data_IF_099939727808
#
_entry.id   IF_099939727808
#
_cell.length_a   1.000
_cell.length_b   1.000
_cell.length_c   1.000
_cell.angle_alpha   90.00
_cell.angle_beta   90.00
_cell.angle_gamma   90.00
#
_symmetry.space_group_name_H-M   'P 1'
#
loop_
_entity.id
_entity.type
_entity.pdbx_description
1 polymer ?
#
# COMPACT_ATOMS: atom_id res chain seq x y z
N UNK A 1 -0.24 -14.31 -24.74
CA UNK A 1 -0.56 -13.13 -24.15
C UNK A 1 -1.54 -12.58 -23.63
N UNK A 2 -1.93 -13.07 -21.95
CA UNK A 2 -3.15 -12.63 -21.57
C UNK A 2 -2.76 -10.94 -21.41
N UNK A 3 -3.79 -10.07 -21.94
CA UNK A 3 -4.16 -8.66 -21.84
C UNK A 3 -3.97 -8.51 -20.37
N UNK A 4 -3.06 -7.91 -20.24
CA UNK A 4 -2.97 -7.07 -19.14
C UNK A 4 -4.15 -6.45 -18.45
N UNK A 5 -5.79 -6.23 -18.00
CA UNK A 5 -5.91 -5.63 -17.77
C UNK A 5 -5.95 -4.05 -16.36
N UNK A 6 -5.62 -3.06 -17.23
CA UNK A 6 -5.59 -1.92 -16.07
C UNK A 6 -6.57 -1.10 -15.71
N UNK A 7 -6.43 -1.36 -14.03
CA UNK A 7 -7.71 -0.91 -13.11
C UNK A 7 -7.69 0.44 -13.25
N UNK A 8 -8.44 1.51 -12.67
CA UNK A 8 -8.19 2.75 -11.97
C UNK A 8 -8.53 2.85 -10.94
N UNK A 9 -7.83 4.44 -10.63
CA UNK A 9 -7.75 4.54 -9.20
C UNK A 9 -9.18 4.48 -8.34
N UNK A 10 -10.12 4.77 -9.12
CA UNK A 10 -10.84 5.15 -8.12
C UNK A 10 -11.75 3.83 -7.87
N UNK A 11 -11.54 2.48 -8.40
CA UNK A 11 -11.82 0.68 -8.10
C UNK A 11 -10.62 0.72 -6.84
N UNK A 12 -9.94 1.01 -6.46
CA UNK A 12 -8.80 0.63 -5.45
C UNK A 12 -9.42 0.85 -4.24
N UNK A 13 -9.52 -0.70 -3.67
CA UNK A 13 -9.79 -0.83 -2.50
C UNK A 13 -8.35 -1.13 -1.34
N UNK A 14 -9.12 -1.44 -0.32
CA UNK A 14 -7.90 -2.12 0.82
C UNK A 14 -7.78 -3.61 0.55
N UNK A 15 -6.14 -3.47 0.72
CA UNK A 15 -5.79 -5.44 0.13
C UNK A 15 -5.96 -5.61 -0.95
N UNK A 16 -6.07 -4.97 -2.10
CA UNK A 16 -6.08 -5.56 -3.40
C UNK A 16 -4.39 -5.94 -3.67
N UNK A 17 -4.54 -6.48 -4.91
CA UNK A 17 -2.79 -7.42 -5.06
C UNK A 17 -2.63 -7.50 -6.49
N UNK A 18 -1.74 -7.47 -7.09
CA UNK A 18 -1.63 -8.35 -8.58
C UNK A 18 -2.34 -7.03 -9.31
N UNK A 19 -2.48 -5.61 -9.00
CA UNK A 19 -3.23 -4.52 -9.70
C UNK A 19 -2.14 -3.57 -11.00
N UNK A 20 -2.40 -3.20 -12.17
CA UNK A 20 -2.09 -2.81 -13.21
C UNK A 20 -2.47 -1.75 -13.17
N UNK A 21 -2.04 -0.39 -13.25
CA UNK A 21 -2.39 0.75 -13.29
C UNK A 21 -1.52 1.55 -14.09
N UNK A 22 -2.29 2.88 -14.48
CA UNK A 22 -1.24 3.83 -15.56
C UNK A 22 -1.73 4.78 -14.61
N UNK A 23 -0.58 5.71 -14.07
CA UNK A 23 -0.86 7.22 -13.43
C UNK A 23 0.04 8.07 -13.82
N UNK A 24 -0.46 9.18 -13.73
CA UNK A 24 0.72 10.36 -13.39
C UNK A 24 1.06 10.41 -12.46
N UNK A 25 2.26 11.18 -12.34
CA UNK A 25 2.61 11.71 -10.83
C UNK A 25 2.34 13.26 -10.99
N UNK A 26 1.58 13.62 -9.84
CA UNK A 26 1.39 14.71 -9.65
C UNK A 26 2.47 15.68 -8.71
N UNK A 27 2.52 15.24 -7.56
CA UNK A 27 3.67 15.79 -6.50
C UNK A 27 4.10 14.51 -6.34
N UNK A 28 5.63 14.95 -5.66
CA UNK A 28 6.65 13.88 -4.67
C UNK A 28 6.43 14.72 -3.49
N UNK A 29 6.09 14.05 -2.40
CA UNK A 29 6.87 14.71 -0.71
C UNK A 29 8.21 14.52 -0.72
N UNK A 30 8.61 15.38 0.68
CA UNK A 30 9.65 14.77 1.13
C UNK A 30 10.24 13.61 1.56
N UNK A 31 11.68 13.74 1.18
CA UNK A 31 12.31 12.24 1.50
C UNK A 31 12.17 11.84 3.36
N UNK A 32 12.62 10.92 3.56
CA UNK A 32 12.54 10.88 5.13
C UNK A 32 13.69 9.76 5.72
N UNK A 33 14.20 9.63 6.36
CA UNK A 33 15.03 8.50 6.79
C UNK A 33 14.17 7.73 7.85
N UNK A 34 13.62 6.33 7.99
CA UNK A 34 13.59 4.98 8.19
C UNK A 34 14.66 4.39 8.78
N UNK A 35 14.99 3.75 10.02
CA UNK A 35 15.63 2.93 10.83
C UNK A 35 14.70 1.20 10.38
N UNK A 36 15.32 0.44 9.41
CA UNK A 36 14.52 -1.25 9.54
C UNK A 36 14.62 -1.59 11.28
N UNK A 37 13.99 -1.94 11.34
CA UNK A 37 13.78 -2.45 12.56
C UNK A 37 14.93 -4.28 12.68
N UNK A 38 14.48 -5.22 11.78
CA UNK A 38 14.80 -6.05 11.21
C UNK A 38 16.31 -6.12 10.74
N UNK A 39 17.08 -5.00 10.08
CA UNK A 39 18.43 -5.17 9.24
C UNK A 39 18.77 -4.19 10.18
N UNK A 40 18.44 -2.86 10.45
CA UNK A 40 19.26 -2.06 11.31
C UNK A 40 19.73 -0.67 10.79
N UNK A 41 19.02 -1.12 8.90
CA UNK A 41 19.97 -0.29 7.79
C UNK A 41 18.79 1.16 8.15
N UNK A 42 19.63 2.06 7.87
CA UNK A 42 18.43 3.48 7.15
C UNK A 42 18.03 3.12 5.87
N UNK A 43 16.61 3.59 5.82
CA UNK A 43 15.94 3.60 4.42
C UNK A 43 15.21 4.69 3.85
N UNK A 44 15.78 5.22 3.04
CA UNK A 44 14.56 6.24 2.22
C UNK A 44 13.26 5.82 2.10
N UNK A 45 12.63 7.21 2.25
CA UNK A 45 11.33 6.71 2.30
C UNK A 45 10.37 8.07 1.73
N UNK A 46 9.49 7.95 0.46
CA UNK A 46 8.52 9.28 0.31
C UNK A 46 7.53 8.85 -0.22
N UNK A 47 6.45 9.74 0.03
CA UNK A 47 4.71 9.57 -0.81
C UNK A 47 4.81 10.51 -2.21
N UNK A 48 4.16 9.87 -3.03
CA UNK A 48 4.23 10.59 -3.71
C UNK A 48 2.70 10.72 -4.18
N UNK A 49 1.94 11.59 -4.55
CA UNK A 49 0.73 11.91 -5.33
C UNK A 49 0.77 11.41 -6.62
N UNK A 50 -0.10 10.23 -6.59
CA UNK A 50 0.02 9.99 -8.17
C UNK A 50 -1.76 9.82 -8.57
N UNK A 51 -2.10 9.75 -9.57
CA UNK A 51 -3.61 9.48 -10.06
C UNK A 51 -4.14 9.20 -11.84
N UNK A 52 -5.12 9.41 -11.79
CA UNK A 52 -5.48 9.43 -13.23
C UNK A 52 -6.65 10.17 -13.11
N UNK A 53 -7.91 10.20 -14.11
CA UNK A 53 -9.04 10.95 -13.86
C UNK A 53 -9.88 10.68 -13.35
N UNK A 54 -9.87 9.62 -12.96
CA UNK A 54 -10.76 9.12 -12.04
C UNK A 54 -10.62 9.47 -10.00
N UNK A 55 -9.37 9.67 -9.85
CA UNK A 55 -8.95 10.25 -8.32
C UNK A 55 -7.43 10.40 -8.53
N UNK A 56 -6.72 10.32 -7.46
CA UNK A 56 -5.38 10.21 -6.95
C UNK A 56 -5.91 9.58 -5.80
N UNK A 57 -4.29 8.77 -5.63
CA UNK A 57 -3.78 7.93 -4.06
C UNK A 57 -2.23 8.67 -3.69
N UNK A 58 -2.01 8.57 -2.57
CA UNK A 58 -0.54 8.43 -1.95
C UNK A 58 0.41 6.95 -2.75
N UNK A 59 1.43 6.62 -3.25
CA UNK A 59 2.28 5.76 -4.06
C UNK A 59 3.14 6.12 -2.46
N UNK A 60 3.36 4.93 -1.97
CA UNK A 60 4.84 4.76 -1.12
C UNK A 60 5.60 4.33 -2.11
N UNK A 61 7.30 5.15 -1.90
CA UNK A 61 7.99 5.05 -2.73
C UNK A 61 8.99 4.65 -1.79
N UNK A 62 10.29 3.43 -1.77
CA UNK A 62 11.37 3.05 -0.82
C UNK A 62 12.87 3.31 -1.72
N UNK A 63 13.82 3.97 -0.96
CA UNK A 63 15.14 4.12 -1.47
C UNK A 63 15.37 4.62 -3.03
N UNK A 64 15.86 3.87 -3.99
CA UNK A 64 15.96 3.58 -5.16
C UNK A 64 14.86 4.35 -6.37
N UNK A 65 13.53 4.05 -5.73
CA UNK A 65 12.13 4.28 -5.98
C UNK A 65 11.43 5.61 -6.23
N UNK A 66 12.08 6.10 -5.04
CA UNK A 66 12.23 7.62 -5.31
C UNK A 66 12.59 8.69 -6.18
N UNK A 67 14.13 7.98 -6.73
CA UNK A 67 14.57 8.77 -7.95
C UNK A 67 14.13 8.38 -9.28
N UNK A 68 13.14 7.51 -9.15
CA UNK A 68 12.17 6.61 -10.50
C UNK A 68 11.12 7.98 -10.84
N UNK A 69 10.49 8.38 -9.97
CA UNK A 69 9.66 9.25 -10.06
C UNK A 69 10.17 10.97 -10.43
N UNK A 70 9.13 11.13 -11.50
CA UNK A 70 9.45 12.93 -11.64
C UNK A 70 8.28 13.34 -12.00
N UNK A 71 7.79 14.40 -11.08
CA UNK A 71 6.60 15.16 -11.03
C UNK A 71 5.78 15.73 -12.54
N UNK A 72 4.83 15.75 -12.83
CA UNK A 72 4.14 16.20 -14.59
C UNK A 72 4.23 14.65 -15.44
N UNK A 73 5.14 13.31 -15.50
CA UNK A 73 5.42 12.14 -15.99
C UNK A 73 4.15 11.55 -15.77
N UNK A 74 3.85 10.71 -16.60
CA UNK A 74 3.05 9.49 -16.76
C UNK A 74 3.55 7.89 -16.68
N UNK A 75 3.08 7.46 -15.49
CA UNK A 75 3.94 5.73 -15.49
C UNK A 75 2.92 4.62 -15.32
N UNK A 76 3.70 3.55 -16.04
CA UNK A 76 3.00 2.77 -16.28
C UNK A 76 3.07 1.16 -14.97
N UNK A 77 2.53 1.57 -13.92
CA UNK A 77 2.81 0.21 -12.48
C UNK A 77 2.41 -0.44 -12.99
N UNK A 78 3.32 -1.72 -12.65
CA UNK A 78 2.02 -3.45 -12.71
C UNK A 78 2.92 -4.06 -11.69
N UNK A 79 1.59 -4.90 -11.40
CA UNK A 79 2.00 -5.40 -10.26
C UNK A 79 2.23 -4.93 -8.98
N UNK A 80 1.29 -4.02 -8.83
CA UNK A 80 1.18 -3.19 -7.81
C UNK A 80 0.35 -3.44 -6.24
N UNK A 81 0.16 -3.19 -5.24
CA UNK A 81 -0.82 -3.67 -4.44
C UNK A 81 -1.62 -2.22 -3.47
N UNK A 82 -2.04 -2.30 -2.54
CA UNK A 82 -2.69 -1.47 -1.66
C UNK A 82 -2.41 -2.19 -0.68
N UNK A 83 -2.48 -0.87 0.35
CA UNK A 83 -2.14 -0.95 1.80
C UNK A 83 -3.09 -0.17 2.94
N UNK A 84 -3.72 -0.36 4.04
CA UNK A 84 -3.95 0.38 5.34
C UNK A 84 -2.63 0.89 5.66
N UNK A 85 -2.45 1.98 5.73
CA UNK A 85 -1.37 2.76 6.58
C UNK A 85 -2.00 4.15 7.31
N UNK A 86 -1.93 3.82 9.02
CA UNK A 86 -2.46 4.96 9.83
C UNK A 86 -3.81 5.27 9.30
N UNK A 87 -4.86 3.95 9.01
CA UNK A 87 -6.22 4.32 8.46
C UNK A 87 -6.03 4.90 7.02
N UNK A 88 -5.19 5.04 6.10
CA UNK A 88 -5.25 5.76 5.13
C UNK A 88 -4.88 4.62 3.56
N UNK A 89 -5.70 4.86 2.87
CA UNK A 89 -5.65 3.64 1.88
C UNK A 89 -3.63 4.18 0.73
N UNK A 90 -2.77 3.51 0.78
CA UNK A 90 -1.79 3.56 0.07
C UNK A 90 -1.57 2.61 -0.56
N UNK A 91 -1.15 3.02 -1.87
CA UNK A 91 -0.68 2.39 -3.55
C UNK A 91 1.02 1.66 -2.94
N UNK A 92 1.46 1.09 -3.41
CA UNK A 92 2.80 0.39 -2.93
C UNK A 92 3.12 -0.56 -4.30
N UNK A 93 4.74 -0.26 -4.52
CA UNK A 93 5.65 -1.38 -5.58
C UNK A 93 5.90 -2.37 -4.63
N UNK A 94 5.40 -3.32 -5.20
CA UNK A 94 5.91 -4.86 -4.47
C UNK A 94 7.24 -5.46 -5.14
N UNK A 95 7.40 -6.53 -4.45
CA UNK A 95 8.59 -7.51 -5.07
C UNK A 95 9.14 -7.36 -6.27
N UNK A 96 7.87 -8.03 -6.85
CA UNK A 96 7.55 -8.37 -8.24
C UNK A 96 7.00 -7.24 -9.30
N UNK A 97 6.85 -6.31 -8.27
CA UNK A 97 6.14 -4.88 -9.37
C UNK A 97 7.16 -4.26 -10.27
N UNK A 98 6.70 -3.40 -11.32
CA UNK A 98 7.67 -2.05 -11.79
C UNK A 98 7.10 -1.23 -12.01
N UNK A 99 7.97 -0.06 -12.17
CA UNK A 99 7.63 0.97 -12.53
C UNK A 99 8.16 1.20 -13.82
N UNK A 100 7.55 1.56 -15.01
CA UNK A 100 8.18 2.18 -16.21
C UNK A 100 7.71 3.58 -16.43
N UNK A 101 8.49 4.18 -17.12
CA UNK A 101 8.00 5.73 -17.53
C UNK A 101 7.11 5.45 -18.71
N UNK A 102 5.89 6.01 -19.12
CA UNK A 102 5.26 5.94 -20.38
C UNK A 102 5.42 6.99 -21.28
N UNK A 103 6.47 6.78 -22.22
CA UNK A 103 7.04 7.85 -22.93
C UNK A 103 5.91 8.56 -24.09
N UNK A 104 5.17 8.95 -23.68
CA UNK A 104 3.84 9.82 -24.26
C UNK A 104 2.86 8.77 -24.69
N UNK A 105 2.83 7.78 -24.26
CA UNK A 105 1.58 6.70 -25.09
C UNK A 105 0.13 7.10 -24.30
N UNK A 106 0.34 7.82 -23.55
CA UNK A 106 -0.62 7.97 -22.69
C UNK A 106 -0.99 9.53 -22.55
N UNK A 107 -2.19 10.36 -22.49
CA UNK A 107 -2.46 11.45 -21.69
C UNK A 107 -3.38 11.33 -20.56
N UNK A 108 -2.82 11.65 -19.49
CA UNK A 108 -3.45 11.29 -18.06
C UNK A 108 -3.33 12.52 -17.48
N UNK A 109 -4.82 12.95 -16.96
CA UNK A 109 -4.92 14.29 -16.28
C UNK A 109 -5.35 13.05 -14.63
N UNK A 110 -5.37 14.01 -14.09
CA UNK A 110 -4.93 13.83 -12.79
C UNK A 110 -6.38 14.62 -11.92
N UNK A 111 -7.44 14.20 -11.29
CA UNK A 111 -8.27 14.14 -10.76
C UNK A 111 -7.86 14.51 -9.32
N UNK A 112 -7.37 15.32 -8.46
CA UNK A 112 -6.80 15.36 -7.31
C UNK A 112 -8.03 15.97 -6.19
N UNK A 113 -9.74 15.95 -6.89
CA UNK A 113 -10.33 16.08 -5.55
C UNK A 113 -10.81 14.60 -5.14
N UNK A 114 -10.61 13.68 -5.88
CA UNK A 114 -10.87 12.31 -5.61
C UNK A 114 -9.93 11.54 -5.04
N UNK A 115 -9.29 12.21 -4.10
CA UNK A 115 -8.32 11.22 -2.98
C UNK A 115 -8.72 10.65 -2.35
N UNK A 116 -8.81 8.94 -2.53
CA UNK A 116 -8.45 7.87 -1.81
C UNK A 116 -7.65 7.37 -0.71
N UNK A 117 -6.52 8.34 -0.47
CA UNK A 117 -5.54 8.17 0.73
C UNK A 117 -6.40 9.07 1.66
N UNK A 118 -7.67 10.27 1.56
CA UNK A 118 -7.92 10.57 2.81
C UNK A 118 -9.46 10.14 3.19
N UNK A 119 -9.56 8.97 2.39
CA UNK A 119 -10.65 8.23 3.18
C UNK A 119 -10.39 7.65 4.40
N UNK A 120 -11.05 7.62 5.42
CA UNK A 120 -10.25 6.84 6.63
C UNK A 120 -10.81 5.57 6.50
N UNK A 121 -9.78 4.70 6.54
CA UNK A 121 -10.68 2.98 6.66
C UNK A 121 -10.49 2.70 8.33
N UNK A 122 -11.33 2.29 9.03
CA UNK A 122 -11.35 1.77 10.12
C UNK A 122 -10.43 0.15 10.30
N UNK A 123 -9.46 0.04 10.61
CA UNK A 123 -9.05 -1.08 10.85
C UNK A 123 -9.61 -1.74 11.79
N UNK A 124 -10.61 -2.79 11.12
CA UNK A 124 -11.44 -3.64 12.27
C UNK A 124 -10.46 -4.49 13.40
N UNK A 125 -10.30 -4.15 13.82
CA UNK A 125 -9.21 -4.51 15.22
C UNK A 125 -9.84 -6.34 15.45
N UNK A 126 -9.10 -7.22 14.98
CA UNK A 126 -9.18 -8.34 14.92
C UNK A 126 -9.47 -8.77 16.50
N UNK A 127 -10.76 -8.87 17.16
CA UNK A 127 -11.07 -9.46 18.51
C UNK A 127 -9.79 -9.80 18.91
N UNK A 128 -9.44 -9.22 20.13
CA UNK A 128 -8.89 -10.00 20.85
C UNK A 128 -9.19 -11.55 21.33
N UNK A 129 -8.84 -12.60 20.98
CA UNK A 129 -9.39 -13.66 21.30
C UNK A 129 -8.44 -14.60 21.82
N UNK A 130 -8.80 -14.50 23.84
CA UNK A 130 -8.10 -14.96 24.46
C UNK A 130 -7.77 -16.42 24.93
N UNK A 131 -6.45 -17.14 24.56
CA UNK A 131 -6.17 -17.94 24.51
C UNK A 131 -6.88 -18.53 26.21
N UNK A 132 -7.78 -19.12 25.96
CA UNK A 132 -7.79 -19.74 27.03
C UNK A 132 -7.22 -21.06 27.62
N UNK A 133 -6.43 -20.36 28.61
CA UNK A 133 -5.27 -21.42 29.91
C UNK A 133 -6.37 -22.45 30.18
N UNK A 134 -6.08 -23.56 29.42
CA UNK A 134 -6.71 -24.67 30.29
C UNK A 134 -6.12 -24.78 31.40
N UNK A 135 -7.08 -24.77 32.52
CA UNK A 135 -7.11 -24.75 33.64
C UNK A 135 -7.07 -26.29 34.00
N UNK A 136 -5.57 -26.18 34.78
CA UNK A 136 -5.10 -27.61 35.31
C UNK A 136 -6.50 -28.33 36.26
N UNK A 137 -7.03 -29.29 36.12
CA UNK A 137 -8.13 -29.70 36.83
C UNK A 137 -7.48 -30.35 37.80
N UNK A 138 -7.28 -29.76 39.09
CA UNK A 138 -7.18 -30.22 40.06
C UNK A 138 -8.03 -31.60 40.25
N UNK A 139 -7.35 -33.09 40.30
CA UNK A 139 -8.32 -34.00 40.59
C UNK A 139 -8.19 -34.17 42.59
N UNK A 140 -8.56 -33.68 42.81
CA UNK A 140 -9.56 -33.90 44.53
C UNK A 140 -10.40 -35.06 44.67
N UNK A 141 -10.12 -35.96 44.52
CA UNK A 141 -10.80 -37.18 45.46
C UNK A 141 -9.94 -38.26 45.76
N UNK A 142 -9.78 -39.18 47.24
CA UNK A 142 -10.85 -38.40 48.38
C UNK A 142 -10.40 -39.72 49.36
N UNK A 143 -10.22 -39.77 50.35
CA UNK A 143 -10.52 -40.56 51.55
C UNK A 143 -9.66 -42.29 51.35
N UNK A 144 -9.56 -42.44 52.37
CA UNK A 144 -9.15 -43.65 53.92
C UNK A 144 -9.41 -45.37 53.32
N UNK A 145 -8.38 -46.11 53.40
CA UNK A 145 -8.45 -46.76 55.41
C UNK A 145 -7.05 -46.69 55.31
#
# INVERSE_FOLDING_TARGET
MSESSFSKVSDLKPNLKNINIIVKCDSLGDEREVVSRRTGETLRVADALVGDETGCIYLTLWNDEIDKLTPGQVYVLRNVYTTIYRNSLRLNIGRYGSVEEDNGEHEVNVNTENNLSDRFYEQQRRPYKPRFQQDRGEYRRGRRY
#
